data_IF_170246127913
#
_entry.id   IF_170246127913
#
_cell.length_a   1.000
_cell.length_b   1.000
_cell.length_c   1.000
_cell.angle_alpha   90.00
_cell.angle_beta   90.00
_cell.angle_gamma   90.00
#
_symmetry.space_group_name_H-M   'P 1'
#
loop_
_entity.id
_entity.type
_entity.pdbx_description
1 polymer ?
#
# COMPACT_ATOMS: atom_id res chain seq x y z
N UNK A 1 -16.84 11.40 -17.00
CA UNK A 1 -17.54 10.29 -17.30
C UNK A 1 -17.00 9.50 -15.95
N UNK A 2 -17.98 8.55 -15.90
CA UNK A 2 -17.84 7.43 -14.68
C UNK A 2 -16.50 7.13 -14.85
N UNK A 3 -15.73 6.49 -14.36
CA UNK A 3 -14.63 5.70 -14.29
C UNK A 3 -15.10 3.93 -14.97
N UNK A 4 -14.43 3.71 -15.36
CA UNK A 4 -14.59 1.97 -16.26
C UNK A 4 -14.42 0.35 -14.65
N UNK A 5 -15.05 0.30 -14.00
CA UNK A 5 -14.70 -0.72 -12.89
C UNK A 5 -14.79 -2.31 -13.92
N UNK A 6 -13.15 -2.18 -14.44
CA UNK A 6 -12.80 -3.15 -14.96
C UNK A 6 -11.28 -3.23 -14.73
N UNK A 7 -10.92 -4.55 -14.78
CA UNK A 7 -9.50 -5.31 -15.26
C UNK A 7 -8.29 -5.31 -16.66
N UNK A 8 -9.54 -4.13 -17.64
CA UNK A 8 -8.96 -4.48 -18.58
C UNK A 8 -7.57 -3.87 -18.69
N UNK A 9 -6.39 -4.38 -19.41
CA UNK A 9 -5.43 -3.42 -19.78
C UNK A 9 -5.58 -2.14 -20.23
N UNK A 10 -4.84 -1.41 -19.63
CA UNK A 10 -4.56 0.42 -20.19
C UNK A 10 -5.68 1.20 -19.59
N UNK A 11 -5.84 0.87 -18.37
CA UNK A 11 -7.01 1.60 -17.84
C UNK A 11 -6.22 2.82 -16.57
N UNK A 12 -6.58 4.56 -17.36
CA UNK A 12 -6.33 5.13 -16.64
C UNK A 12 -7.44 5.98 -15.57
N UNK A 13 -6.77 6.66 -14.39
CA UNK A 13 -7.66 7.53 -13.81
C UNK A 13 -6.84 8.99 -13.56
N UNK A 14 -7.24 10.05 -13.50
CA UNK A 14 -6.99 11.12 -12.94
C UNK A 14 -6.52 11.37 -11.89
N UNK A 15 -5.56 12.00 -11.36
CA UNK A 15 -5.23 12.29 -9.88
C UNK A 15 -4.23 13.43 -9.22
N UNK A 16 -4.36 14.06 -9.07
CA UNK A 16 -3.10 15.39 -8.43
C UNK A 16 -2.43 15.90 -9.99
N UNK A 17 -2.95 15.80 -11.39
CA UNK A 17 -2.82 16.43 -12.44
C UNK A 17 -1.88 15.60 -13.33
N UNK A 18 -2.47 14.08 -12.99
CA UNK A 18 -1.32 12.84 -13.63
C UNK A 18 -2.23 11.77 -13.89
N UNK A 19 -1.82 10.93 -14.63
CA UNK A 19 -2.85 10.17 -15.46
C UNK A 19 -2.41 8.93 -14.63
N UNK A 20 -2.76 7.90 -13.86
CA UNK A 20 -2.67 6.55 -13.45
C UNK A 20 -3.35 5.58 -13.52
N UNK A 21 -2.04 4.67 -13.84
CA UNK A 21 -2.98 3.34 -14.13
C UNK A 21 -3.55 2.57 -12.96
N UNK A 22 -5.10 1.89 -13.36
CA UNK A 22 -5.34 0.98 -12.32
C UNK A 22 -6.15 -0.15 -13.34
N UNK A 23 -6.78 -1.18 -12.36
CA UNK A 23 -7.33 -1.81 -12.64
C UNK A 23 -8.54 -2.17 -11.22
N UNK A 24 -9.70 -3.02 -11.82
CA UNK A 24 -10.91 -3.14 -10.62
C UNK A 24 -11.00 -4.13 -10.34
N UNK A 25 -11.60 -5.31 -9.83
CA UNK A 25 -12.03 -6.34 -9.27
C UNK A 25 -13.18 -6.99 -8.64
N UNK A 26 -14.02 -7.83 -8.83
CA UNK A 26 -15.30 -7.76 -8.04
C UNK A 26 -15.98 -6.50 -8.41
N UNK A 27 -17.26 -6.46 -7.52
CA UNK A 27 -17.95 -5.73 -7.30
C UNK A 27 -17.47 -3.99 -7.46
N UNK A 28 -18.50 -3.22 -8.00
CA UNK A 28 -17.99 -1.92 -8.53
C UNK A 28 -18.68 -1.24 -6.60
N UNK A 29 -18.13 0.41 -6.50
CA UNK A 29 -18.43 0.49 -4.90
C UNK A 29 -19.53 0.91 -4.51
N UNK A 30 -20.53 1.07 -5.35
CA UNK A 30 -21.97 0.98 -5.07
C UNK A 30 -22.49 -0.03 -4.50
N UNK A 31 -22.31 -1.36 -5.15
CA UNK A 31 -22.79 -2.51 -4.41
C UNK A 31 -21.62 -3.63 -3.06
N UNK A 32 -20.74 -3.12 -2.99
CA UNK A 32 -19.80 -3.85 -1.95
C UNK A 32 -18.53 -2.44 -1.48
N UNK A 33 -18.26 -2.91 0.10
CA UNK A 33 -17.15 -2.03 -0.13
C UNK A 33 -15.82 -2.63 -0.92
N UNK A 34 -14.59 -1.74 -1.18
CA UNK A 34 -13.30 -1.54 -1.77
C UNK A 34 -12.26 -1.87 -0.99
N UNK A 35 -11.29 -2.55 -1.07
CA UNK A 35 -9.55 -2.86 -0.86
C UNK A 35 -8.92 -2.19 -2.03
N UNK A 36 -9.03 -1.14 -1.69
CA UNK A 36 -7.92 -0.09 -2.45
C UNK A 36 -6.17 -0.49 -1.84
N UNK A 37 -5.54 -0.84 -2.74
CA UNK A 37 -4.31 -1.54 -2.89
C UNK A 37 -3.15 -0.61 -3.29
N UNK A 38 -2.25 -0.04 -2.39
CA UNK A 38 -0.72 0.34 -2.58
C UNK A 38 0.37 -0.27 -2.54
N UNK A 39 0.64 -0.41 -3.88
CA UNK A 39 2.10 -0.67 -3.91
C UNK A 39 3.40 -0.54 -2.96
N UNK A 40 4.28 -1.35 -2.88
CA UNK A 40 5.45 -1.19 -2.14
C UNK A 40 6.50 -0.15 -3.32
N UNK A 41 7.88 0.61 -2.68
CA UNK A 41 8.55 1.42 -3.51
C UNK A 41 8.90 1.12 -4.79
N UNK A 42 9.15 -0.53 -5.20
CA UNK A 42 9.22 -0.25 -6.73
C UNK A 42 8.09 -1.29 -7.47
N UNK A 43 6.94 -1.15 -6.55
CA UNK A 43 5.37 -2.30 -7.28
C UNK A 43 4.65 -1.08 -8.45
N UNK A 44 3.48 -1.68 -9.15
CA UNK A 44 2.96 -1.47 -10.01
C UNK A 44 1.25 -2.50 -9.43
N UNK A 45 0.34 -2.21 -10.59
CA UNK A 45 -0.83 -2.75 -10.59
C UNK A 45 -0.19 -4.50 -10.86
N UNK A 46 0.43 -4.48 -12.16
CA UNK A 46 1.03 -5.91 -12.62
C UNK A 46 1.40 -6.65 -11.23
N UNK A 47 2.24 -6.10 -10.53
CA UNK A 47 3.09 -6.72 -9.66
C UNK A 47 2.51 -7.56 -8.20
N UNK A 48 1.47 -7.14 -8.33
CA UNK A 48 0.11 -7.55 -7.29
C UNK A 48 -0.48 -9.02 -7.75
N UNK A 49 0.08 -9.53 -8.99
CA UNK A 49 -0.29 -10.97 -9.67
C UNK A 49 -1.95 -11.24 -9.68
N UNK A 50 -2.18 -12.19 -9.05
CA UNK A 50 -3.43 -12.90 -9.01
C UNK A 50 -3.76 -12.46 -7.87
N UNK A 51 -3.29 -11.79 -6.72
CA UNK A 51 -3.97 -11.37 -4.99
C UNK A 51 -5.02 -10.28 -5.28
N UNK A 52 -5.15 -9.55 -6.01
CA UNK A 52 -6.22 -8.52 -6.31
C UNK A 52 -7.38 -9.31 -6.45
N UNK A 53 -7.15 -10.41 -7.23
CA UNK A 53 -8.86 -11.11 -7.73
C UNK A 53 -9.21 -12.37 -6.75
N UNK A 54 -8.25 -12.86 -6.15
CA UNK A 54 -8.40 -13.62 -4.88
C UNK A 54 -8.86 -12.94 -3.83
N UNK A 55 -8.59 -12.03 -3.60
CA UNK A 55 -9.00 -11.36 -2.60
C UNK A 55 -10.65 -10.57 -2.66
N UNK A 56 -10.78 -10.47 -3.92
CA UNK A 56 -12.04 -10.09 -4.52
C UNK A 56 -12.99 -11.10 -4.09
N UNK A 57 -12.74 -12.35 -4.37
CA UNK A 57 -13.71 -13.74 -4.27
C UNK A 57 -13.33 -13.98 -2.96
N UNK A 58 -12.78 -14.06 -2.10
CA UNK A 58 -12.99 -14.45 -0.61
C UNK A 58 -13.55 -13.45 -0.40
N UNK A 59 -13.44 -12.41 -0.06
CA UNK A 59 -14.04 -11.36 0.84
C UNK A 59 -15.27 -10.72 0.42
N UNK A 60 -15.85 -11.19 -1.15
CA UNK A 60 -17.12 -9.91 -1.50
C UNK A 60 -16.63 -8.48 -1.94
N UNK A 61 -15.81 -8.50 -1.20
CA UNK A 61 -15.15 -6.69 -1.72
C UNK A 61 -15.14 -6.17 -3.01
N UNK A 62 -15.14 -5.23 -3.61
CA UNK A 62 -14.34 -4.49 -4.34
C UNK A 62 -13.01 -4.65 -4.65
N UNK A 63 -12.21 -4.60 -5.50
CA UNK A 63 -10.82 -4.25 -5.54
C UNK A 63 -10.36 -3.37 -6.40
N UNK A 64 -9.38 -2.17 -5.88
CA UNK A 64 -8.89 -1.30 -7.01
C UNK A 64 -7.43 -1.30 -6.73
N UNK A 65 -6.50 -1.58 -7.18
CA UNK A 65 -5.09 -1.11 -7.49
C UNK A 65 -4.93 -0.22 -8.24
N UNK A 66 -4.04 0.41 -8.22
CA UNK A 66 -3.65 1.26 -8.93
C UNK A 66 -2.03 1.81 -8.60
N UNK A 67 -1.14 2.28 -10.03
CA UNK A 67 0.11 2.44 -9.72
C UNK A 67 0.43 3.90 -9.80
N UNK A 68 1.19 4.33 -8.55
CA UNK A 68 1.42 6.22 -8.41
C UNK A 68 2.16 6.50 -9.56
N UNK A 69 1.95 7.74 -9.85
CA UNK A 69 2.77 8.74 -10.53
C UNK A 69 4.38 7.94 -10.47
N UNK A 70 5.00 7.67 -11.46
CA UNK A 70 6.51 6.98 -11.70
C UNK A 70 6.39 5.85 -11.55
N UNK A 71 5.52 5.04 -11.64
CA UNK A 71 5.67 3.58 -11.50
C UNK A 71 4.24 3.04 -12.70
N UNK A 72 4.49 1.61 -13.16
CA UNK A 72 3.77 1.29 -13.80
C UNK A 72 3.72 1.68 -15.40
N UNK A 73 2.09 1.91 -15.71
CA UNK A 73 2.08 2.79 -16.90
C UNK A 73 1.54 3.60 -16.56
N UNK A 74 1.53 4.54 -15.30
CA UNK A 74 1.31 5.66 -15.06
C UNK A 74 2.06 7.25 -15.52
N UNK A 75 2.19 8.52 -15.79
CA UNK A 75 2.36 9.29 -16.06
C UNK A 75 3.66 9.32 -15.27
N UNK A 76 4.90 9.74 -15.66
CA UNK A 76 6.41 9.96 -15.49
C UNK A 76 6.27 10.74 -14.05
N UNK A 77 6.87 10.48 -12.96
CA UNK A 77 7.62 11.22 -11.56
C UNK A 77 8.18 12.61 -11.80
N UNK A 78 8.36 13.63 -11.16
CA UNK A 78 9.30 14.19 -11.68
C UNK A 78 10.56 14.49 -10.41
N UNK A 79 11.92 14.11 -10.86
CA UNK A 79 12.62 13.97 -9.96
C UNK A 79 13.61 14.56 -10.26
N UNK A 80 14.15 14.93 -8.20
CA UNK A 80 14.02 14.14 -7.75
C UNK A 80 13.22 14.14 -6.97
N UNK A 81 12.15 13.33 -6.21
CA UNK A 81 11.53 13.11 -5.26
C UNK A 81 11.97 13.98 -4.11
N UNK A 82 10.90 14.99 -3.45
CA UNK A 82 11.13 15.53 -2.30
C UNK A 82 11.12 14.43 -0.98
N UNK A 83 11.72 14.45 0.10
CA UNK A 83 12.10 13.29 0.87
C UNK A 83 10.47 13.37 1.80
N UNK A 84 9.33 13.99 1.82
CA UNK A 84 8.28 13.51 2.39
C UNK A 84 7.60 12.91 0.98
N UNK A 85 8.11 12.17 0.32
CA UNK A 85 6.78 12.04 -1.34
C UNK A 85 5.70 11.28 -0.71
N UNK A 86 6.01 10.66 0.32
CA UNK A 86 4.92 9.39 0.59
C UNK A 86 3.43 10.19 1.60
N UNK A 87 4.07 11.03 2.53
CA UNK A 87 3.42 12.06 2.97
C UNK A 87 2.31 12.82 1.93
N UNK A 88 3.25 13.41 0.72
CA UNK A 88 2.37 14.02 -0.48
C UNK A 88 1.54 12.95 -1.30
N UNK A 89 1.68 11.50 -1.51
CA UNK A 89 0.96 10.77 -1.86
C UNK A 89 -0.25 10.27 -1.18
N UNK A 90 -0.19 10.44 0.22
CA UNK A 90 -0.96 10.68 1.06
C UNK A 90 -2.20 11.16 0.94
N UNK A 91 -1.39 12.90 1.10
CA UNK A 91 -2.20 13.85 1.40
C UNK A 91 -2.82 14.57 0.41
N UNK A 92 -2.13 14.71 -0.95
CA UNK A 92 -2.40 15.04 -1.97
C UNK A 92 -2.53 14.31 -2.82
N UNK A 93 -2.36 12.96 -3.19
CA UNK A 93 -2.88 12.37 -4.60
C UNK A 93 -3.85 11.01 -4.11
N UNK A 94 -4.00 10.57 -2.73
CA UNK A 94 -4.69 9.73 -2.42
C UNK A 94 -6.67 9.48 -2.67
N UNK A 95 -6.56 10.77 -1.92
CA UNK A 95 -8.05 11.15 -1.53
C UNK A 95 -8.39 11.39 -3.49
N UNK A 96 -8.11 11.82 -3.90
CA UNK A 96 -8.47 12.02 -5.91
C UNK A 96 -8.49 11.00 -5.90
N UNK A 97 -7.67 9.84 -6.04
CA UNK A 97 -8.17 8.41 -6.57
C UNK A 97 -9.38 7.76 -6.00
N UNK A 98 -9.36 8.05 -4.61
CA UNK A 98 -10.74 7.29 -4.15
C UNK A 98 -11.95 8.26 -4.89
N UNK A 99 -11.69 9.25 -5.06
CA UNK A 99 -12.78 10.23 -5.32
C UNK A 99 -12.98 10.22 -6.82
N UNK A 100 -11.93 9.90 -8.13
CA UNK A 100 -11.67 9.59 -9.15
C UNK A 100 -12.90 8.44 -9.32
N UNK A 101 -12.26 7.22 -8.47
CA UNK A 101 -12.86 6.07 -8.77
C UNK A 101 -13.93 5.51 -7.94
N UNK A 102 -15.04 6.70 -7.65
CA UNK A 102 -16.25 6.61 -7.10
C UNK A 102 -16.42 5.72 -6.00
N UNK A 103 -15.24 5.76 -4.85
CA UNK A 103 -15.30 4.78 -3.85
C UNK A 103 -16.11 5.34 -2.44
N UNK A 104 -17.25 4.59 -2.15
CA UNK A 104 -18.10 5.69 -1.13
C UNK A 104 -17.34 4.34 0.22
N UNK A 105 -17.17 3.40 0.62
CA UNK A 105 -16.68 2.67 1.45
C UNK A 105 -15.17 2.00 1.29
N UNK A 106 -14.52 2.05 1.73
CA UNK A 106 -12.91 0.86 1.96
C UNK A 106 -11.95 0.83 3.21
N UNK A 107 -11.13 -0.57 2.50
CA UNK A 107 -10.53 -0.76 3.26
C UNK A 107 -8.48 -0.36 2.83
N UNK A 108 -7.89 0.36 3.29
CA UNK A 108 -6.89 1.05 2.52
C UNK A 108 -5.39 -0.58 2.50
N UNK A 109 -5.40 -1.32 1.85
CA UNK A 109 -4.40 -2.32 1.72
C UNK A 109 -3.17 -2.08 1.23
N UNK A 110 -1.50 -1.83 1.96
CA UNK A 110 -0.90 -0.88 1.94
C UNK A 110 0.22 -2.08 1.47
N UNK A 111 1.48 -2.05 0.89
CA UNK A 111 2.57 -3.28 1.23
C UNK A 111 3.90 -2.00 1.05
N UNK A 112 4.87 -2.11 1.95
CA UNK A 112 6.00 -0.98 2.30
C UNK A 112 5.62 0.17 2.09
N UNK A 113 5.90 0.69 1.15
CA UNK A 113 5.85 2.35 0.96
C UNK A 113 4.37 2.57 0.77
N UNK A 114 3.38 1.85 0.31
CA UNK A 114 2.31 1.71 0.30
C UNK A 114 1.72 1.59 1.57
N UNK A 115 2.15 1.24 2.53
CA UNK A 115 1.54 0.42 4.02
C UNK A 115 1.59 1.68 4.63
N UNK A 116 2.79 2.69 4.29
CA UNK A 116 3.55 3.89 4.65
C UNK A 116 1.70 4.77 4.78
N UNK A 117 2.34 5.16 3.43
CA UNK A 117 1.28 5.93 2.83
C UNK A 117 -0.53 5.86 3.23
N UNK A 118 -0.59 4.73 3.42
CA UNK A 118 -2.08 4.43 3.70
C UNK A 118 -2.04 4.74 5.42
N UNK A 119 -1.12 4.51 5.74
CA UNK A 119 -0.72 4.93 7.49
C UNK A 119 -1.17 6.35 7.99
N UNK A 120 -0.24 7.22 6.71
CA UNK A 120 -0.37 8.58 6.81
C UNK A 120 -1.45 8.93 6.31
N UNK A 121 -2.36 8.61 5.65
CA UNK A 121 -3.74 9.38 5.16
C UNK A 121 -4.53 9.10 6.26
N UNK A 122 -4.80 8.12 6.49
CA UNK A 122 -5.28 7.52 7.72
C UNK A 122 -5.60 8.67 9.08
N UNK A 123 -4.30 8.53 9.54
CA UNK A 123 -3.47 9.80 10.21
C UNK A 123 -4.11 11.00 10.24
N UNK A 124 -3.67 11.52 9.19
CA UNK A 124 -3.55 13.05 8.66
C UNK A 124 -5.04 13.41 7.90
N UNK A 125 -5.39 12.88 7.17
CA UNK A 125 -7.05 13.05 6.25
C UNK A 125 -7.65 12.21 6.71
N UNK A 126 -8.75 13.43 7.87
CA UNK A 126 -10.00 12.94 8.05
C UNK A 126 -10.80 12.26 6.27
N UNK A 127 -11.21 11.16 6.72
CA UNK A 127 -11.75 10.79 5.57
C UNK A 127 -13.12 9.55 6.02
N UNK A 128 -13.88 9.58 6.03
CA UNK A 128 -14.43 8.31 6.71
C UNK A 128 -15.43 7.76 6.21
N UNK A 129 -14.52 7.47 4.30
CA UNK A 129 -14.61 6.17 3.47
C UNK A 129 -13.66 4.97 3.95
N UNK A 130 -12.63 5.55 5.00
CA UNK A 130 -12.04 4.36 5.05
C UNK A 130 -11.70 3.85 6.46
N UNK A 131 -12.45 2.47 6.74
CA UNK A 131 -13.33 2.04 7.77
C UNK A 131 -12.09 0.98 8.35
N UNK A 132 -10.87 0.50 7.44
CA UNK A 132 -9.89 -0.34 8.30
C UNK A 132 -8.55 -0.33 7.17
N UNK A 133 -7.47 -0.51 7.80
CA UNK A 133 -6.03 -0.99 7.08
C UNK A 133 -5.24 -1.98 7.14
N UNK A 134 -4.91 -2.49 6.47
CA UNK A 134 -3.98 -3.75 5.92
C UNK A 134 -2.98 -3.04 5.83
N UNK A 135 -1.92 -3.35 6.36
CA UNK A 135 -0.70 -2.91 6.43
C UNK A 135 0.38 -4.10 6.28
N UNK A 136 0.79 -5.00 5.14
CA UNK A 136 1.93 -5.40 4.63
C UNK A 136 3.02 -4.75 4.87
N UNK A 137 3.96 -5.57 5.51
CA UNK A 137 5.74 -4.76 5.86
C UNK A 137 5.88 -3.71 5.97
N UNK A 138 4.74 -2.81 6.74
CA UNK A 138 4.88 -1.34 6.86
C UNK A 138 6.15 -0.89 7.54
N UNK A 139 6.67 0.09 7.28
CA UNK A 139 7.73 1.47 7.44
C UNK A 139 7.29 2.67 8.14
N UNK A 140 7.84 2.92 8.95
CA UNK A 140 7.91 4.26 10.12
C UNK A 140 8.60 4.97 10.01
N UNK A 141 9.66 4.41 10.24
CA UNK A 141 10.86 5.08 10.54
C UNK A 141 12.03 4.40 9.69
N UNK A 142 13.24 4.84 9.89
CA UNK A 142 14.41 3.92 8.94
C UNK A 142 15.38 3.39 10.08
N UNK A 143 15.80 2.12 9.77
CA UNK A 143 16.50 1.93 10.28
C UNK A 143 17.53 0.95 9.06
N UNK A 144 18.86 1.14 10.17
CA UNK A 144 20.24 1.06 9.62
C UNK A 144 20.69 -0.38 8.22
N UNK A 145 20.31 -1.53 9.07
CA UNK A 145 19.78 -2.43 7.85
C UNK A 145 18.80 -2.25 6.80
N UNK A 146 17.57 -2.02 6.81
CA UNK A 146 16.89 -1.45 5.27
C UNK A 146 17.63 -0.93 4.86
N UNK A 147 18.58 0.47 5.07
CA UNK A 147 18.94 0.85 4.29
C UNK A 147 20.24 0.85 3.65
N UNK A 148 20.72 -0.54 4.34
CA UNK A 148 21.79 -1.12 3.88
C UNK A 148 21.60 -1.68 2.71
N UNK A 149 19.96 -2.59 2.95
CA UNK A 149 19.51 -3.08 2.04
C UNK A 149 19.26 -2.48 0.46
N UNK A 150 18.76 -1.58 0.76
CA UNK A 150 18.21 -0.21 -0.25
C UNK A 150 19.58 -0.37 -1.16
N UNK A 151 21.06 0.15 -0.92
CA UNK A 151 21.90 0.78 -1.01
C UNK A 151 22.39 -0.07 -1.99
N UNK A 152 22.03 -1.85 -1.21
CA UNK A 152 22.37 -2.60 -1.64
C UNK A 152 21.85 -3.30 -3.25
N UNK A 153 20.41 -3.11 -3.41
CA UNK A 153 19.32 -2.91 -4.31
C UNK A 153 20.03 -1.73 -5.42
N UNK A 154 20.48 -0.75 -5.47
CA UNK A 154 20.81 0.24 -6.01
C UNK A 154 22.54 0.02 -6.61
N UNK A 155 23.30 -0.95 -6.43
CA UNK A 155 24.28 -1.62 -6.57
C UNK A 155 23.67 -2.85 -7.59
N UNK A 156 22.52 -3.68 -7.36
CA UNK A 156 22.42 -5.31 -7.81
C UNK A 156 21.21 -4.05 -9.59
N UNK A 157 21.00 -2.67 -9.23
CA UNK A 157 20.24 -2.09 -10.38
C UNK A 157 21.11 -1.80 -11.19
N UNK A 158 22.44 -1.29 -10.47
CA UNK A 158 23.71 -0.77 -11.95
C UNK A 158 24.26 -1.73 -12.36
N UNK A 159 24.51 -3.27 -12.09
CA UNK A 159 25.39 -3.74 -12.35
C UNK A 159 24.70 -5.20 -12.24
N UNK A 160 24.01 -5.46 -11.87
CA UNK A 160 23.02 -7.00 -11.99
C UNK A 160 21.68 -6.93 -13.07
N UNK A 161 21.03 -8.05 -12.89
CA UNK A 161 19.61 -7.63 -13.52
C UNK A 161 18.35 -7.08 -12.88
N UNK A 162 18.50 -6.39 -11.75
CA UNK A 162 17.16 -5.76 -11.12
C UNK A 162 16.34 -4.93 -12.33
N UNK A 163 17.49 -4.11 -13.13
CA UNK A 163 17.29 -3.04 -14.01
C UNK A 163 16.42 -3.72 -14.99
N UNK A 164 16.55 -4.36 -15.50
CA UNK A 164 16.41 -5.56 -16.66
C UNK A 164 14.66 -5.95 -16.21
N UNK A 165 14.85 -6.86 -14.98
CA UNK A 165 13.67 -7.32 -14.44
C UNK A 165 12.48 -6.12 -14.41
N UNK A 166 12.84 -5.18 -13.47
CA UNK A 166 11.77 -4.11 -13.60
C UNK A 166 11.03 -3.54 -14.59
N UNK A 167 11.79 -3.20 -15.66
CA UNK A 167 12.03 -2.43 -17.26
C UNK A 167 10.13 -3.55 -17.69
N UNK A 168 10.36 -4.83 -17.37
CA UNK A 168 9.25 -5.61 -17.83
C UNK A 168 7.88 -5.02 -17.03
N UNK A 169 7.50 -3.93 -15.57
CA UNK A 169 6.71 -3.55 -15.14
C UNK A 169 6.39 -1.87 -15.26
N UNK A 170 7.55 -1.34 -15.38
CA UNK A 170 7.52 0.07 -15.94
C UNK A 170 7.87 0.42 -17.27
N UNK A 171 6.97 1.33 -17.44
CA UNK A 171 6.86 2.46 -18.83
C UNK A 171 8.22 3.40 -19.00
N UNK A 172 8.81 3.85 -17.32
CA UNK A 172 9.78 4.26 -17.28
C UNK A 172 10.80 3.75 -16.17
N UNK A 173 11.77 2.62 -15.94
CA UNK A 173 12.40 1.90 -15.28
C UNK A 173 12.96 2.65 -14.45
N UNK A 174 14.16 3.77 -15.34
CA UNK A 174 15.27 4.67 -14.18
C UNK A 174 13.86 5.66 -13.61
N UNK A 175 13.17 6.32 -14.11
CA UNK A 175 12.06 7.38 -13.32
C UNK A 175 11.59 6.27 -11.72
N UNK A 176 10.96 5.31 -12.13
CA UNK A 176 10.42 4.50 -10.82
C UNK A 176 11.64 4.05 -10.16
N UNK A 177 12.74 3.47 -10.39
CA UNK A 177 14.07 3.42 -9.44
C UNK A 177 14.32 4.27 -8.81
N UNK A 178 15.31 5.14 -9.31
CA UNK A 178 15.86 6.26 -9.06
C UNK A 178 14.96 7.41 -8.32
N UNK A 179 13.57 7.96 -8.62
CA UNK A 179 12.27 8.03 -7.75
C UNK A 179 12.42 7.69 -6.26
N UNK A 180 12.67 5.96 -5.76
CA UNK A 180 12.09 5.84 -4.56
C UNK A 180 13.79 6.04 -4.32
N UNK A 181 14.69 4.77 -4.87
CA UNK A 181 16.46 4.53 -4.54
C UNK A 181 16.85 6.05 -3.96
N UNK A 182 17.17 7.03 -4.42
CA UNK A 182 17.50 8.53 -4.49
C UNK A 182 16.99 8.70 -3.29
N UNK A 183 15.61 8.83 -3.20
CA UNK A 183 15.05 9.25 -1.78
C UNK A 183 15.45 8.70 -0.33
N UNK A 184 15.27 7.53 -0.96
CA UNK A 184 15.75 6.65 0.71
C UNK A 184 17.26 6.29 1.45
N UNK A 185 18.33 6.57 -0.10
CA UNK A 185 19.91 6.81 0.16
C UNK A 185 20.22 8.52 0.00
N UNK A 186 19.42 9.16 0.36
CA UNK A 186 19.50 10.54 0.47
C UNK A 186 19.98 10.52 2.23
N UNK A 187 21.02 11.63 2.23
CA UNK A 187 21.46 11.67 3.65
C UNK A 187 20.40 12.34 4.63
N UNK A 188 19.84 13.28 4.66
CA UNK A 188 18.55 13.63 5.23
C UNK A 188 17.85 12.64 5.68
N UNK A 189 17.41 11.32 4.95
CA UNK A 189 16.38 10.33 4.86
C UNK A 189 16.72 9.97 6.26
N UNK A 190 18.03 9.64 6.87
CA UNK A 190 18.33 8.86 8.10
C UNK A 190 17.59 8.98 9.10
N UNK A 191 17.13 10.59 9.40
CA UNK A 191 15.64 11.01 10.02
C UNK A 191 14.79 10.83 10.03
N UNK A 192 14.20 10.38 8.81
CA UNK A 192 12.79 10.04 8.93
C UNK A 192 12.09 9.63 9.58
N UNK A 193 11.17 9.84 9.94
CA UNK A 193 10.21 9.15 10.55
C UNK A 193 8.54 9.78 10.56
N UNK A 194 7.28 8.84 10.30
CA UNK A 194 6.12 9.26 10.65
C UNK A 194 5.36 8.34 11.26
N UNK A 195 5.76 7.94 12.41
CA UNK A 195 5.36 7.19 13.40
C UNK A 195 3.79 7.50 13.83
N UNK A 196 4.45 9.02 14.10
CA UNK A 196 3.37 10.26 14.77
C UNK A 196 2.14 9.83 14.04
N UNK A 197 2.00 9.73 13.13
CA UNK A 197 0.54 9.17 12.30
C UNK A 197 -0.01 8.24 12.90
N UNK A 198 0.55 7.49 13.57
CA UNK A 198 -0.49 6.06 14.02
C UNK A 198 -1.42 6.41 15.52
N UNK A 199 -0.55 7.60 16.47
CA UNK A 199 -1.09 8.06 17.38
C UNK A 199 -2.74 8.66 16.82
N UNK A 200 -3.01 8.67 15.87
CA UNK A 200 -4.21 9.57 14.92
C UNK A 200 -5.11 8.25 14.15
N UNK A 201 -4.54 7.19 14.28
CA UNK A 201 -5.73 6.40 13.87
C UNK A 201 -7.01 6.02 14.63
N UNK A 202 -8.08 6.28 14.18
CA UNK A 202 -9.08 5.69 14.68
C UNK A 202 -9.87 4.77 13.91
N UNK A 203 -9.37 3.76 13.38
CA UNK A 203 -9.44 2.54 12.49
C UNK A 203 -9.52 1.18 12.99
N UNK A 204 -9.74 0.50 12.35
CA UNK A 204 -9.12 -1.20 12.80
C UNK A 204 -7.86 -1.39 11.71
N UNK A 205 -6.70 -2.18 12.14
CA UNK A 205 -5.57 -1.98 11.42
C UNK A 205 -5.30 -3.66 11.53
N UNK A 206 -5.19 -4.53 10.40
CA UNK A 206 -4.29 -5.22 10.36
C UNK A 206 -2.49 -5.30 10.01
N UNK A 207 -1.67 -5.82 10.92
CA UNK A 207 -0.24 -5.49 10.20
C UNK A 207 0.59 -6.37 10.26
N UNK A 208 0.60 -6.75 8.78
CA UNK A 208 1.61 -8.34 8.84
C UNK A 208 2.88 -8.22 8.14
N UNK A 209 3.89 -8.90 8.80
CA UNK A 209 5.57 -8.68 8.90
C UNK A 209 5.85 -10.08 8.67
N UNK A 210 6.58 -10.45 7.74
CA UNK A 210 7.75 -11.26 7.60
C UNK A 210 8.54 -11.49 8.67
N UNK A 211 8.95 -12.22 9.48
CA UNK A 211 9.89 -12.26 10.08
C UNK A 211 11.85 -12.21 9.60
N UNK A 212 11.56 -12.55 8.69
CA UNK A 212 13.28 -12.08 7.79
C UNK A 212 13.04 -11.24 7.07
N UNK A 213 12.26 -10.28 7.15
CA UNK A 213 12.13 -9.02 6.06
C UNK A 213 13.52 -8.24 6.08
N UNK A 214 14.54 -8.49 4.79
CA UNK A 214 15.69 -7.35 5.30
C UNK A 214 15.46 -5.66 5.25
N UNK A 215 14.44 -5.41 5.29
CA UNK A 215 13.98 -3.77 4.99
C UNK A 215 13.16 -3.29 5.88
N UNK A 216 12.81 -3.89 7.00
CA UNK A 216 12.33 -3.80 8.10
C UNK A 216 12.30 -4.92 9.51
N UNK A 217 12.61 -4.37 10.70
CA UNK A 217 12.65 -5.39 11.72
C UNK A 217 11.27 -5.58 12.23
N UNK A 218 11.11 -6.50 13.39
CA UNK A 218 9.42 -6.15 14.54
C UNK A 218 9.65 -5.03 15.01
N UNK A 219 10.51 -4.65 14.89
CA UNK A 219 10.37 -2.68 15.68
C UNK A 219 9.35 -1.96 15.02
N UNK A 220 8.87 -2.06 13.43
CA UNK A 220 8.18 -1.89 12.69
C UNK A 220 6.37 -1.81 13.76
N UNK A 221 6.86 -3.01 13.68
CA UNK A 221 5.31 -3.82 13.93
C UNK A 221 4.63 -3.67 15.48
N UNK A 222 6.14 -3.26 16.22
CA UNK A 222 6.29 -3.08 17.84
C UNK A 222 5.83 -1.52 17.67
N UNK A 223 6.07 -0.58 16.93
CA UNK A 223 5.83 1.10 17.02
C UNK A 223 4.22 0.71 16.66
N UNK A 224 3.54 -0.04 15.66
CA UNK A 224 1.88 0.28 15.87
C UNK A 224 1.28 -0.36 16.68
N UNK A 225 1.94 -1.62 17.61
CA UNK A 225 1.04 -2.19 18.50
C UNK A 225 1.64 -1.06 19.85
N UNK A 226 2.81 -0.43 20.08
CA UNK A 226 2.86 0.68 21.16
C UNK A 226 1.48 2.33 21.26
N UNK A 227 1.70 2.29 20.13
CA UNK A 227 0.89 4.06 19.81
C UNK A 227 -0.65 3.88 19.46
N UNK A 228 -1.07 3.01 18.86
CA UNK A 228 -2.21 2.73 17.84
C UNK A 228 -3.37 3.05 19.28
N UNK A 229 -4.45 3.80 19.31
CA UNK A 229 -5.79 3.81 19.90
C UNK A 229 -6.93 2.84 19.26
N UNK A 230 -6.77 2.24 17.96
CA UNK A 230 -7.38 1.74 17.76
C UNK A 230 -7.14 0.41 18.15
N UNK A 231 -7.96 -0.52 17.55
CA UNK A 231 -7.71 -2.00 17.26
C UNK A 231 -6.92 -2.37 16.57
N UNK A 232 -5.79 -3.57 17.13
CA UNK A 232 -4.93 -3.54 15.90
C UNK A 232 -4.56 -5.08 16.07
N UNK A 233 -4.55 -6.03 15.05
CA UNK A 233 -3.95 -7.28 14.82
C UNK A 233 -2.97 -7.07 14.19
N UNK A 234 -2.15 -8.36 14.46
CA UNK A 234 -0.32 -8.26 14.10
C UNK A 234 -0.50 -9.91 13.50
N UNK A 235 -0.19 -10.11 12.71
CA UNK A 235 0.19 -11.25 11.97
C UNK A 235 1.63 -11.43 11.36
N UNK A 236 2.74 -12.01 12.50
CA UNK A 236 4.06 -12.21 12.33
C UNK A 236 4.52 -13.87 11.43
N UNK A 237 5.08 -13.79 10.37
CA UNK A 237 4.77 -15.07 9.46
C UNK A 237 6.46 -15.87 9.52
N UNK A 238 7.11 -16.87 9.77
CA UNK A 238 8.05 -17.18 10.07
C UNK A 238 8.74 -17.84 8.68
N UNK A 239 10.05 -17.78 8.63
CA UNK A 239 10.53 -18.07 6.75
C UNK A 239 9.82 -17.21 6.02
N UNK A 240 9.88 -16.05 5.90
CA UNK A 240 8.96 -14.71 5.06
C UNK A 240 9.60 -13.54 5.58
N UNK A 241 10.00 -13.41 4.46
CA UNK A 241 10.78 -11.77 3.71
C UNK A 241 9.85 -10.73 4.05
N UNK A 242 10.50 -9.72 2.78
CA UNK A 242 9.47 -8.59 2.84
C UNK A 242 8.25 -8.58 1.83
N UNK A 243 7.97 -9.30 1.37
CA UNK A 243 6.69 -9.92 0.49
C UNK A 243 5.78 -11.14 1.06
N UNK A 244 5.18 -11.23 2.30
CA UNK A 244 4.34 -12.14 2.74
C UNK A 244 3.06 -12.72 1.65
N UNK A 245 2.76 -11.45 0.83
CA UNK A 245 1.61 -11.85 0.09
C UNK A 245 1.74 -13.28 -0.94
N UNK A 246 3.56 -12.73 -1.24
CA UNK A 246 3.54 -13.85 -2.15
C UNK A 246 4.62 -14.62 -2.13
N UNK A 247 5.47 -14.59 -0.93
CA UNK A 247 6.43 -15.99 -0.07
C UNK A 247 5.34 -16.77 0.70
N UNK A 248 3.90 -16.38 1.71
CA UNK A 248 3.32 -17.02 2.12
C UNK A 248 1.96 -16.61 1.87
N UNK A 249 1.48 -16.65 0.39
CA UNK A 249 -0.13 -16.01 0.04
C UNK A 249 -1.10 -16.39 1.12
N UNK A 250 -1.27 -18.13 1.24
CA UNK A 250 -2.53 -18.99 2.00
C UNK A 250 -2.30 -18.15 2.92
N UNK A 251 -1.67 -17.73 4.30
CA UNK A 251 -1.88 -17.66 5.42
C UNK A 251 -2.11 -15.80 5.80
N UNK A 252 -1.47 -15.30 4.39
CA UNK A 252 -1.42 -13.57 3.99
C UNK A 252 -3.03 -13.40 3.77
N UNK A 253 -3.42 -14.00 2.80
CA UNK A 253 -5.29 -14.06 2.45
C UNK A 253 -5.95 -14.40 3.21
N UNK A 254 -6.15 -15.46 3.78
CA UNK A 254 -6.99 -15.69 4.84
C UNK A 254 -6.88 -14.60 5.91
N UNK A 255 -5.64 -14.02 6.87
CA UNK A 255 -5.96 -12.82 7.53
C UNK A 255 -6.76 -11.51 7.13
N UNK A 256 -6.35 -11.61 5.99
CA UNK A 256 -6.90 -10.41 5.13
C UNK A 256 -8.49 -10.75 5.30
N UNK A 257 -8.96 -11.38 4.47
CA UNK A 257 -10.33 -12.53 4.60
C UNK A 257 -10.76 -12.38 5.83
N UNK A 258 -10.58 -12.39 6.88
CA UNK A 258 -11.15 -12.84 8.13
C UNK A 258 -10.95 -11.23 8.49
N UNK A 259 -10.08 -10.05 8.74
CA UNK A 259 -10.12 -8.70 8.82
C UNK A 259 -11.34 -7.99 8.07
N UNK A 260 -11.55 -8.34 6.77
CA UNK A 260 -12.56 -7.72 6.01
C UNK A 260 -13.90 -8.19 6.69
N UNK A 261 -14.04 -9.80 6.86
CA UNK A 261 -15.22 -10.19 7.50
C UNK A 261 -15.86 -9.51 8.59
N UNK A 262 -15.00 -9.67 9.55
CA UNK A 262 -15.18 -8.97 10.96
C UNK A 262 -16.15 -7.40 10.90
N UNK A 263 -14.58 -6.68 9.74
CA UNK A 263 -15.11 -4.84 9.76
C UNK A 263 -16.75 -5.29 9.30
N UNK A 264 -17.27 -5.79 8.29
CA UNK A 264 -18.86 -5.60 7.43
C UNK A 264 -19.71 -6.46 8.47
N UNK A 265 -19.05 -7.54 9.56
CA UNK A 265 -20.00 -8.04 10.60
C UNK A 265 -20.06 -6.85 11.48
N UNK A 266 -19.25 -6.55 11.83
CA UNK A 266 -19.32 -4.89 13.09
C UNK A 266 -20.20 -3.83 12.30
N UNK A 267 -20.48 -3.63 11.46
CA UNK A 267 -21.12 -2.36 10.57
C UNK A 267 -22.45 -2.86 10.53
N UNK A 268 -22.71 -4.38 10.06
CA UNK A 268 -24.40 -4.59 9.78
C UNK A 268 -24.92 -5.06 11.42
N UNK A 269 -24.42 -5.62 12.66
CA UNK A 269 -25.04 -5.87 13.57
C UNK A 269 -25.93 -4.93 13.57
N UNK A 270 -27.06 -5.46 13.61
CA UNK A 270 -28.21 -4.35 14.64
C UNK A 270 -27.94 -4.30 15.68
N UNK A 271 -27.49 -2.70 16.39
CA UNK A 271 -28.26 -2.55 17.95
C UNK A 271 -29.46 -2.42 18.13
N UNK A 272 -29.36 -3.82 19.06
CA UNK A 272 -30.52 -4.24 19.41
C UNK A 272 -30.49 -3.21 21.34
N UNK A 273 -31.43 -2.14 20.65
CA UNK A 273 -31.53 -0.87 22.23
C UNK A 273 -32.35 -2.23 22.91
N UNK A 274 -32.50 -2.65 24.67
CA UNK A 274 -33.00 -3.14 24.67
C UNK A 274 -33.61 -2.25 25.84
#
# INVERSE_FOLDING_TARGET
MALKWSNDPAQRLEANGQSLEYACWGPAPHKAPTLVMLHEGLGSVAQWKGLPEALAKATGFGVLAYSRAGYGASDPATLPRPLDYMTREAEDVLGQVLDAAGIEHCVLLGHSDGATIATIYAGSVSDMRVRGLVLIAPHFFTEPQGLAAIRAAGEAYGTGDLRDRLARYHSDVDVAFNGWHDAWTHPDFVDWNVADAIDHLRIPVLAIQGRDDPYGTLAQIREIEDRIYSPVETLILDDCGHAPHLEKPAPTQAAIEEFCARLDRLEREEVLLA
#
